data_IF_724871944359
#
_entry.id   IF_724871944359
#
_cell.length_a   1.000
_cell.length_b   1.000
_cell.length_c   1.000
_cell.angle_alpha   90.00
_cell.angle_beta   90.00
_cell.angle_gamma   90.00
#
_symmetry.space_group_name_H-M   'P 1'
#
loop_
_entity.id
_entity.type
_entity.pdbx_description
1 polymer ?
#
# COMPACT_ATOMS: atom_id res chain seq x y z
N UNK A 1 2.44 -10.22 69.19
CA UNK A 1 3.22 -10.48 67.59
C UNK A 1 1.87 -10.19 66.28
N UNK A 2 0.55 -10.38 66.44
CA UNK A 2 -0.40 -9.89 65.79
C UNK A 2 -0.15 -8.35 65.55
N UNK A 3 0.00 -7.68 66.24
CA UNK A 3 -0.53 -6.27 65.39
C UNK A 3 1.27 -5.82 64.42
N UNK A 4 1.94 -6.11 64.75
CA UNK A 4 3.18 -6.43 63.86
C UNK A 4 2.85 -7.33 62.72
N UNK A 5 2.31 -7.87 62.55
CA UNK A 5 1.75 -8.72 61.46
C UNK A 5 0.60 -8.19 60.44
N UNK A 6 -0.09 -7.27 61.14
CA UNK A 6 -1.83 -6.69 60.70
C UNK A 6 -1.12 -5.40 59.57
N UNK A 7 0.16 -4.84 60.70
CA UNK A 7 0.84 -3.22 60.13
C UNK A 7 1.59 -4.05 58.53
N UNK A 8 2.20 -5.18 58.78
CA UNK A 8 3.12 -5.43 57.45
C UNK A 8 2.05 -5.78 56.30
N UNK A 9 0.75 -6.44 56.38
CA UNK A 9 -0.20 -7.04 55.76
C UNK A 9 -0.89 -5.61 55.31
N UNK A 10 -1.27 -5.01 55.79
CA UNK A 10 -1.67 -3.49 55.29
C UNK A 10 -0.74 -3.34 54.83
N UNK A 11 0.17 -3.00 55.21
CA UNK A 11 1.23 -2.63 53.82
C UNK A 11 1.80 -2.76 53.05
N UNK A 12 1.76 -4.06 52.75
CA UNK A 12 1.84 -5.39 51.72
C UNK A 12 0.35 -4.67 50.64
N UNK A 13 -0.60 -4.98 51.25
CA UNK A 13 -2.11 -4.43 50.29
C UNK A 13 -1.80 -3.11 49.97
N UNK A 14 -1.61 -2.36 50.57
CA UNK A 14 -1.45 -0.75 50.10
C UNK A 14 -0.40 -0.90 49.04
N UNK A 15 0.98 -1.24 49.23
CA UNK A 15 2.04 -1.83 47.96
C UNK A 15 1.70 -2.37 46.88
N UNK A 16 0.42 -3.40 46.98
CA UNK A 16 -0.41 -3.86 46.23
C UNK A 16 -1.31 -3.12 45.02
N UNK A 17 -1.45 -2.25 46.06
CA UNK A 17 -2.96 -1.44 45.05
C UNK A 17 -2.14 -0.62 44.10
N UNK A 18 -1.00 0.11 44.33
CA UNK A 18 -0.48 1.11 44.04
C UNK A 18 0.78 0.91 42.53
N UNK A 19 0.79 -0.64 42.16
CA UNK A 19 1.41 -2.12 41.35
C UNK A 19 0.04 -1.87 40.41
N UNK A 20 -1.31 -1.73 40.28
CA UNK A 20 -2.11 -1.91 39.55
C UNK A 20 -2.66 -1.23 38.44
N UNK A 21 -1.95 0.33 38.44
CA UNK A 21 -2.34 1.28 38.05
C UNK A 21 -1.65 1.47 36.22
N UNK A 22 -0.51 0.36 36.80
CA UNK A 22 -0.04 0.28 35.53
C UNK A 22 -0.63 -0.79 34.72
N UNK A 23 -1.12 -1.95 35.08
CA UNK A 23 -1.86 -2.72 34.40
C UNK A 23 -3.10 -2.36 33.90
N UNK A 24 -3.46 -1.96 34.44
CA UNK A 24 -5.31 -1.08 33.83
C UNK A 24 -5.18 0.13 32.91
N UNK A 25 -4.05 1.13 32.79
CA UNK A 25 -4.01 1.39 31.95
C UNK A 25 -3.03 0.80 30.84
N UNK A 26 -2.26 -0.43 30.57
CA UNK A 26 -1.68 -0.87 29.69
C UNK A 26 -3.13 -2.00 29.35
N UNK A 27 -3.72 -2.87 29.65
CA UNK A 27 -4.70 -3.04 29.01
C UNK A 27 -5.65 -2.43 28.55
N UNK A 28 -5.95 -1.23 28.31
CA UNK A 28 -6.77 0.10 28.06
C UNK A 28 -6.27 0.56 26.47
N UNK A 29 -4.72 0.40 26.92
CA UNK A 29 -3.80 1.27 26.33
C UNK A 29 -3.43 0.09 24.47
N UNK A 30 -3.45 -1.44 25.42
CA UNK A 30 -3.18 -1.56 24.24
C UNK A 30 -4.42 -2.64 23.12
N UNK A 31 -5.70 -2.51 24.15
CA UNK A 31 -6.58 -3.14 23.47
C UNK A 31 -7.72 -2.06 22.53
N UNK A 32 -8.49 -0.92 23.58
CA UNK A 32 -8.98 0.18 23.00
C UNK A 32 -8.19 1.14 22.29
N UNK A 33 -6.91 1.88 22.40
CA UNK A 33 -6.07 2.87 22.17
C UNK A 33 -5.40 2.13 20.77
N UNK A 34 -4.67 1.34 21.13
CA UNK A 34 -3.43 1.19 20.03
C UNK A 34 -2.18 1.15 20.72
N UNK A 35 -1.32 0.52 20.27
CA UNK A 35 0.22 0.59 20.81
C UNK A 35 0.22 2.29 20.27
N UNK A 36 0.96 2.96 21.21
CA UNK A 36 1.12 4.31 21.02
C UNK A 36 2.48 4.44 19.73
N UNK A 37 2.13 4.03 18.38
CA UNK A 37 3.18 4.16 17.58
C UNK A 37 3.39 5.48 17.38
N UNK A 38 5.02 6.20 18.01
CA UNK A 38 4.74 7.53 17.65
C UNK A 38 5.27 6.98 15.79
N UNK A 39 4.17 8.33 15.69
CA UNK A 39 4.87 8.36 13.98
C UNK A 39 5.88 8.93 14.06
N UNK A 40 7.02 8.27 13.25
CA UNK A 40 8.04 8.83 13.14
C UNK A 40 8.35 10.13 11.93
N UNK A 41 8.96 10.91 11.96
CA UNK A 41 9.27 11.89 10.57
C UNK A 41 9.88 11.63 10.14
N UNK A 42 9.57 10.72 8.75
CA UNK A 42 10.93 10.61 7.55
C UNK A 42 10.55 11.74 6.72
N UNK A 43 11.65 12.00 6.68
CA UNK A 43 12.37 12.98 5.59
C UNK A 43 11.81 12.25 3.95
N UNK A 44 11.17 12.14 3.55
CA UNK A 44 10.35 11.83 1.85
C UNK A 44 11.75 12.91 0.81
N UNK A 45 12.43 12.12 0.14
CA UNK A 45 13.11 12.92 -1.09
C UNK A 45 11.71 13.30 -1.87
N UNK A 46 11.14 14.19 -1.75
CA UNK A 46 10.26 14.74 -2.71
C UNK A 46 11.06 15.58 -3.72
N UNK A 47 11.25 14.86 -5.10
CA UNK A 47 11.60 15.83 -6.45
C UNK A 47 10.06 16.40 -6.99
N UNK A 48 10.09 17.53 -7.08
CA UNK A 48 9.11 17.96 -7.81
C UNK A 48 8.55 17.74 -9.12
N UNK A 49 9.72 17.38 -9.84
CA UNK A 49 9.65 17.43 -11.35
C UNK A 49 9.86 16.24 -11.51
N UNK A 50 9.91 15.18 -10.89
CA UNK A 50 9.77 13.62 -10.93
C UNK A 50 9.12 12.92 -11.59
N UNK A 51 7.80 13.70 -11.60
CA UNK A 51 6.18 13.57 -12.47
C UNK A 51 6.66 13.58 -13.95
N UNK A 52 7.11 15.02 -14.07
CA UNK A 52 7.43 15.23 -15.60
C UNK A 52 8.89 15.13 -16.62
N UNK A 53 9.72 14.65 -15.69
CA UNK A 53 10.62 13.68 -15.94
C UNK A 53 10.35 12.28 -16.58
N UNK A 54 9.81 11.73 -15.93
CA UNK A 54 9.25 10.81 -15.50
C UNK A 54 8.25 10.33 -17.05
N UNK A 55 7.66 11.37 -17.34
CA UNK A 55 6.24 11.20 -18.29
C UNK A 55 7.16 11.17 -19.36
N UNK A 56 8.43 11.75 -19.42
CA UNK A 56 8.89 12.11 -20.91
C UNK A 56 9.64 10.50 -21.45
N UNK A 57 10.33 10.18 -20.27
CA UNK A 57 10.55 8.62 -20.27
C UNK A 57 9.45 7.66 -20.98
N UNK A 58 8.55 7.41 -20.05
CA UNK A 58 7.45 6.84 -20.14
C UNK A 58 7.17 6.78 -21.67
N UNK A 59 6.72 8.29 -22.11
CA UNK A 59 6.19 8.07 -23.53
C UNK A 59 7.20 7.99 -24.66
N UNK A 60 8.52 8.15 -24.21
CA UNK A 60 9.18 7.64 -25.17
C UNK A 60 9.37 6.09 -25.89
N UNK A 61 8.77 5.55 -24.58
CA UNK A 61 8.97 3.66 -24.32
C UNK A 61 7.60 3.30 -24.98
N UNK A 62 6.34 3.99 -24.41
CA UNK A 62 5.21 3.46 -24.33
C UNK A 62 4.50 4.06 -25.37
N UNK A 63 4.74 5.35 -25.91
CA UNK A 63 3.87 5.91 -26.87
C UNK A 63 3.24 7.01 -25.90
N UNK A 64 2.81 8.28 -26.41
CA UNK A 64 2.36 9.30 -25.39
C UNK A 64 0.87 9.10 -25.03
N UNK A 65 0.09 8.11 -24.77
CA UNK A 65 -0.60 8.00 -24.38
C UNK A 65 -1.06 6.46 -23.95
N UNK A 66 0.59 5.87 -24.48
CA UNK A 66 0.78 4.41 -23.42
C UNK A 66 -0.23 3.23 -24.57
N UNK A 67 -0.18 3.56 -26.00
CA UNK A 67 -0.57 2.41 -26.46
C UNK A 67 0.41 1.45 -26.95
N UNK A 68 1.58 1.51 -26.76
CA UNK A 68 2.68 0.14 -27.08
C UNK A 68 2.46 -0.54 -25.47
N UNK A 69 2.44 -0.23 -24.81
CA UNK A 69 2.39 -0.36 -23.29
C UNK A 69 1.16 -1.16 -23.04
N UNK A 70 -0.08 -0.59 -23.74
CA UNK A 70 -1.37 -1.98 -23.33
C UNK A 70 -1.44 -2.66 -24.63
N UNK A 71 -0.60 -2.70 -25.87
CA UNK A 71 -0.95 -3.53 -26.92
C UNK A 71 0.13 -4.48 -26.23
N UNK A 72 1.32 -4.39 -25.79
CA UNK A 72 2.20 -5.75 -25.16
C UNK A 72 1.67 -6.46 -23.78
N UNK A 73 0.68 -5.53 -23.08
CA UNK A 73 -0.22 -6.05 -22.09
C UNK A 73 -1.27 -6.88 -22.62
N UNK A 74 -1.58 -6.73 -23.86
CA UNK A 74 -2.56 -7.67 -24.51
C UNK A 74 -1.85 -9.04 -25.17
N UNK A 75 -0.65 -9.20 -25.28
CA UNK A 75 0.31 -9.78 -26.24
C UNK A 75 0.53 -11.19 -25.12
N UNK A 76 0.36 -10.80 -24.29
CA UNK A 76 0.83 -12.12 -22.72
C UNK A 76 2.64 -12.04 -22.85
N UNK A 77 2.88 -13.63 -21.92
CA UNK A 77 4.21 -13.09 -21.60
C UNK A 77 4.90 -15.09 -21.76
N UNK A 78 4.17 -15.53 -22.72
CA UNK A 78 4.29 -17.01 -22.91
C UNK A 78 4.99 -17.35 -24.66
N UNK A 79 5.48 -16.21 -24.84
CA UNK A 79 6.52 -15.94 -26.23
C UNK A 79 5.70 -16.69 -27.19
N UNK A 80 4.33 -16.50 -27.56
CA UNK A 80 3.90 -16.24 -28.71
C UNK A 80 2.73 -14.82 -29.33
N UNK A 81 4.04 -13.85 -28.41
CA UNK A 81 3.56 -12.28 -28.78
C UNK A 81 3.32 -11.75 -30.47
N UNK A 82 4.04 -12.25 -31.14
CA UNK A 82 3.97 -12.10 -32.59
C UNK A 82 3.02 -12.21 -33.14
N UNK A 83 2.58 -14.14 -33.14
CA UNK A 83 1.00 -14.60 -33.81
C UNK A 83 0.15 -14.01 -33.32
N UNK A 84 0.19 -13.55 -31.89
CA UNK A 84 -0.87 -12.56 -31.67
C UNK A 84 -1.18 -11.28 -31.79
N UNK A 85 -0.01 -10.43 -32.38
CA UNK A 85 0.30 -9.56 -32.94
C UNK A 85 -0.13 -9.40 -34.40
N UNK A 86 -0.14 -9.97 -34.80
CA UNK A 86 -0.32 -10.66 -36.32
C UNK A 86 -1.83 -10.71 -36.50
N UNK A 87 -2.76 -11.89 -35.33
CA UNK A 87 -3.66 -11.70 -35.96
C UNK A 87 -4.26 -10.16 -34.84
N UNK A 88 -4.13 -9.74 -34.04
CA UNK A 88 -4.62 -8.40 -34.03
C UNK A 88 -4.60 -7.44 -35.55
N UNK A 89 -3.50 -7.43 -35.64
CA UNK A 89 -3.29 -6.59 -37.01
C UNK A 89 -4.19 -6.77 -38.13
N UNK A 90 -4.49 -8.18 -38.38
CA UNK A 90 -5.24 -8.64 -39.10
C UNK A 90 -6.85 -8.45 -39.25
N UNK A 91 -7.10 -8.55 -37.76
CA UNK A 91 -8.62 -7.97 -37.09
C UNK A 91 -8.89 -6.55 -37.29
N UNK A 92 -7.76 -6.05 -37.02
CA UNK A 92 -7.94 -4.39 -37.46
C UNK A 92 -7.99 -3.98 -38.67
N UNK A 93 -7.31 -4.88 -39.77
CA UNK A 93 -7.42 -4.39 -41.57
C UNK A 93 -8.65 -3.88 -41.72
N UNK A 94 -9.29 -2.95 -41.69
CA UNK A 94 -10.16 -1.97 -42.54
C UNK A 94 -10.92 -1.52 -41.00
N UNK A 95 -10.86 -1.11 -40.01
CA UNK A 95 -11.24 -0.73 -39.04
C UNK A 95 -10.15 0.45 -38.15
N UNK A 96 -10.89 1.85 -38.63
CA UNK A 96 -10.17 3.12 -37.65
C UNK A 96 -10.48 2.79 -36.33
N UNK A 97 -9.54 2.32 -35.54
CA UNK A 97 -9.70 2.94 -34.31
C UNK A 97 -10.87 2.04 -33.50
N UNK A 98 -11.20 1.04 -33.59
CA UNK A 98 -12.18 0.24 -33.11
C UNK A 98 -13.63 0.79 -33.55
N UNK A 99 -13.62 1.58 -34.58
CA UNK A 99 -15.12 2.04 -34.99
C UNK A 99 -14.82 1.03 -36.93
N UNK A 100 -16.01 0.68 -36.89
CA UNK A 100 -15.97 0.01 -38.31
C UNK A 100 -16.51 0.72 -39.46
N UNK A 101 -15.22 1.61 -40.36
CA UNK A 101 -15.80 1.98 -41.18
C UNK A 101 -16.53 1.57 -42.03
N UNK A 102 -17.35 0.71 -42.26
CA UNK A 102 -18.56 0.40 -42.96
C UNK A 102 -19.94 -0.35 -42.68
N UNK A 103 -19.84 0.47 -41.15
CA UNK A 103 -21.86 0.25 -40.96
C UNK A 103 -22.51 1.57 -41.44
N UNK A 104 -23.50 2.01 -42.51
CA UNK A 104 -24.40 3.27 -42.74
C UNK A 104 -24.91 3.52 -41.18
#
# INVERSE_FOLDING_TARGET
MELRMVKIFLFSFIFSLTNCQGIIKDVIQYNIAGIPILHKTIPFPFDPDAGSKRSIEYQAVNGRYGEKAIERLGLGTDGRQLERLEEQRRKDEGQLGGVRDYLP
#
